data_IF_861614703733
#
_entry.id   IF_861614703733
#
_cell.length_a   1.000
_cell.length_b   1.000
_cell.length_c   1.000
_cell.angle_alpha   90.00
_cell.angle_beta   90.00
_cell.angle_gamma   90.00
#
_symmetry.space_group_name_H-M   'P 1'
#
loop_
_entity.id
_entity.type
_entity.pdbx_description
1 polymer ?
#
# COMPACT_ATOMS: atom_id res chain seq x y z
N UNK A 1 -29.56 -5.93 -13.56
CA UNK A 1 -29.25 -5.39 -12.83
C UNK A 1 -30.62 -4.18 -12.90
N UNK A 2 -30.66 -4.67 -11.15
CA UNK A 2 -32.28 -3.89 -10.99
C UNK A 2 -32.13 -1.92 -10.87
N UNK A 3 -30.78 -1.63 -10.70
CA UNK A 3 -30.45 -0.35 -10.46
C UNK A 3 -29.98 0.55 -11.92
N UNK A 4 -29.49 -0.25 -12.52
CA UNK A 4 -29.55 0.22 -13.96
C UNK A 4 -30.74 0.42 -14.67
N UNK A 5 -31.24 -0.68 -15.20
CA UNK A 5 -33.05 -0.16 -15.62
C UNK A 5 -33.72 0.75 -14.90
N UNK A 6 -33.11 0.74 -13.77
CA UNK A 6 -33.82 2.63 -12.75
C UNK A 6 -33.54 3.52 -13.35
N UNK A 7 -32.53 3.70 -13.57
CA UNK A 7 -31.15 4.77 -13.76
C UNK A 7 -32.02 5.10 -15.67
N UNK A 8 -32.08 4.24 -16.39
CA UNK A 8 -32.17 3.87 -18.00
C UNK A 8 -33.82 4.44 -17.78
N UNK A 9 -34.88 4.11 -17.16
CA UNK A 9 -36.33 4.72 -17.18
C UNK A 9 -36.53 5.94 -16.34
N UNK A 10 -34.92 6.39 -15.65
CA UNK A 10 -34.63 8.13 -15.95
C UNK A 10 -34.38 9.19 -16.43
N UNK A 11 -33.77 8.45 -17.61
CA UNK A 11 -32.57 9.40 -18.75
C UNK A 11 -31.68 9.76 -17.98
N UNK A 12 -31.42 9.31 -16.92
CA UNK A 12 -29.71 8.94 -15.70
C UNK A 12 -29.07 8.40 -16.46
N UNK A 13 -29.31 7.18 -17.16
CA UNK A 13 -28.04 6.43 -17.76
C UNK A 13 -28.54 5.82 -19.12
N UNK A 14 -27.56 5.98 -19.62
CA UNK A 14 -27.50 5.31 -21.43
C UNK A 14 -26.15 4.32 -21.56
N UNK A 15 -25.92 3.66 -22.85
CA UNK A 15 -24.61 3.07 -23.17
C UNK A 15 -23.77 3.62 -23.47
N UNK A 16 -23.65 4.80 -23.56
CA UNK A 16 -22.09 5.51 -24.18
C UNK A 16 -21.82 5.80 -22.81
N UNK A 17 -22.90 6.32 -21.85
CA UNK A 17 -21.90 6.85 -20.24
C UNK A 17 -21.38 5.60 -19.54
N UNK A 18 -22.53 4.36 -20.17
CA UNK A 18 -22.06 2.84 -19.21
C UNK A 18 -20.44 2.42 -20.25
N UNK A 19 -20.01 3.13 -21.43
CA UNK A 19 -18.82 2.82 -21.80
C UNK A 19 -18.10 3.36 -21.04
N UNK A 20 -18.28 4.81 -21.41
CA UNK A 20 -16.77 5.68 -20.94
C UNK A 20 -16.64 6.00 -19.26
N UNK A 21 -17.50 5.21 -18.83
CA UNK A 21 -17.38 5.10 -17.19
C UNK A 21 -16.89 3.76 -16.97
N UNK A 22 -17.00 2.84 -17.79
CA UNK A 22 -16.47 1.51 -17.47
C UNK A 22 -14.83 1.43 -18.13
N UNK A 23 -14.95 2.36 -18.82
CA UNK A 23 -13.10 2.58 -19.54
C UNK A 23 -12.32 3.55 -18.52
N UNK A 24 -13.12 4.69 -17.85
CA UNK A 24 -12.38 5.15 -16.34
C UNK A 24 -12.57 4.01 -15.70
N UNK A 25 -13.42 3.63 -14.53
CA UNK A 25 -13.04 2.81 -14.14
C UNK A 25 -11.96 1.72 -14.37
N UNK A 26 -11.48 1.21 -15.38
CA UNK A 26 -10.38 0.52 -15.50
C UNK A 26 -9.35 1.27 -16.02
N UNK A 27 -8.97 2.54 -16.06
CA UNK A 27 -8.15 3.45 -16.24
C UNK A 27 -7.66 3.55 -14.60
N UNK A 28 -8.65 4.11 -13.64
CA UNK A 28 -8.54 4.29 -12.00
C UNK A 28 -7.71 3.28 -11.72
N UNK A 29 -8.26 1.79 -11.56
CA UNK A 29 -8.07 0.66 -11.04
C UNK A 29 -6.69 0.96 -11.46
N UNK A 30 -6.31 0.64 -12.91
CA UNK A 30 -5.27 -0.25 -13.29
C UNK A 30 -3.90 1.38 -13.21
N UNK A 31 -4.51 2.50 -12.98
CA UNK A 31 -3.80 3.59 -12.40
C UNK A 31 -2.91 3.30 -11.01
N UNK A 32 -3.77 3.02 -10.09
CA UNK A 32 -3.87 2.57 -8.77
C UNK A 32 -2.90 1.18 -8.23
N UNK A 33 -3.32 0.37 -9.73
CA UNK A 33 -2.20 -0.81 -9.07
C UNK A 33 -1.27 0.15 -9.35
N UNK A 34 -0.41 0.13 -10.75
CA UNK A 34 0.68 0.51 -11.16
C UNK A 34 1.59 1.43 -9.83
N UNK A 35 0.17 2.22 -9.37
CA UNK A 35 1.34 3.20 -8.40
C UNK A 35 1.76 2.47 -7.20
N UNK A 36 0.56 1.33 -6.68
CA UNK A 36 0.79 0.61 -5.85
C UNK A 36 2.45 -0.34 -5.86
N UNK A 37 2.30 -1.02 -6.99
CA UNK A 37 3.36 -1.97 -7.12
C UNK A 37 4.95 -0.93 -6.99
N UNK A 38 5.22 0.09 -7.80
CA UNK A 38 6.04 1.30 -7.95
C UNK A 38 6.55 1.92 -6.07
N UNK A 39 5.53 1.85 -5.45
CA UNK A 39 6.00 2.14 -4.16
C UNK A 39 6.39 1.18 -3.50
N UNK A 40 7.65 1.96 -2.93
CA UNK A 40 8.68 0.57 -1.39
C UNK A 40 7.47 0.52 -0.27
N UNK A 41 7.97 -0.69 0.14
CA UNK A 41 7.74 -1.56 1.00
C UNK A 41 7.59 -0.62 2.70
N UNK A 42 6.98 -0.63 3.61
CA UNK A 42 7.54 0.37 4.78
C UNK A 42 8.61 -0.01 5.07
N UNK A 43 9.59 1.04 5.83
CA UNK A 43 10.69 0.59 6.20
C UNK A 43 10.48 -0.57 7.34
N UNK A 44 12.05 -1.13 7.25
CA UNK A 44 11.79 -2.49 7.67
C UNK A 44 11.34 -2.16 9.53
N UNK A 45 11.96 -0.99 10.09
CA UNK A 45 11.59 -0.54 11.55
C UNK A 45 10.12 -0.43 11.33
N UNK A 46 9.40 -0.48 10.82
CA UNK A 46 7.98 -0.26 11.19
C UNK A 46 7.52 -1.57 11.93
N UNK A 47 7.90 -2.42 11.77
CA UNK A 47 7.65 -4.17 12.20
C UNK A 47 7.24 -3.99 13.73
N UNK A 48 8.25 -3.34 14.22
CA UNK A 48 8.08 -3.10 16.02
C UNK A 48 7.18 -1.97 16.32
N UNK A 49 6.69 -1.08 15.44
CA UNK A 49 6.02 0.22 15.68
C UNK A 49 3.97 -1.05 16.04
N UNK A 50 3.51 -0.33 17.29
CA UNK A 50 2.14 -0.24 17.35
C UNK A 50 1.24 -1.86 17.61
N UNK A 51 2.59 -2.90 18.25
CA UNK A 51 2.57 -3.95 18.98
C UNK A 51 2.09 -3.28 19.97
N UNK A 52 2.07 -2.24 21.26
CA UNK A 52 1.89 -1.79 21.82
C UNK A 52 1.87 -0.64 21.76
N UNK A 53 1.21 -0.17 23.16
CA UNK A 53 0.50 1.68 22.90
C UNK A 53 2.18 2.21 23.84
N UNK A 54 2.52 1.64 24.53
CA UNK A 54 4.30 2.11 24.27
C UNK A 54 5.28 0.72 24.33
N UNK A 55 6.49 0.72 23.69
CA UNK A 55 7.27 -0.30 23.49
C UNK A 55 7.82 -0.36 24.72
N UNK A 56 7.70 -1.99 24.74
CA UNK A 56 8.43 -2.64 26.15
C UNK A 56 10.13 -2.42 25.84
N UNK A 57 11.17 -2.58 26.66
CA UNK A 57 12.50 -2.43 26.91
C UNK A 57 12.70 -3.42 26.19
N UNK A 58 12.19 -4.87 26.32
CA UNK A 58 12.64 -6.37 25.25
C UNK A 58 12.26 -5.94 24.07
N UNK A 59 11.31 -5.25 23.36
CA UNK A 59 11.53 -4.99 21.56
C UNK A 59 12.25 -3.77 20.96
N UNK A 60 12.60 -2.95 22.13
CA UNK A 60 13.33 -2.14 21.46
C UNK A 60 14.86 -2.88 21.92
N UNK A 61 15.15 -3.47 22.20
CA UNK A 61 16.07 -4.35 22.30
C UNK A 61 16.20 -4.72 21.01
N UNK A 62 14.94 -5.82 20.42
CA UNK A 62 15.19 -6.52 19.31
C UNK A 62 15.04 -5.77 18.33
N UNK A 63 14.70 -4.38 18.14
CA UNK A 63 14.75 -3.70 17.23
C UNK A 63 16.13 -2.97 16.90
N UNK A 64 17.10 -2.92 18.12
CA UNK A 64 18.72 -2.42 18.08
C UNK A 64 19.28 -3.91 17.53
N UNK A 65 19.58 -5.19 17.96
CA UNK A 65 19.51 -6.06 17.75
C UNK A 65 19.39 -5.97 15.76
N UNK A 66 18.57 -6.50 15.58
CA UNK A 66 18.22 -6.27 14.25
C UNK A 66 18.89 -5.28 13.17
N UNK A 67 19.10 -3.71 13.57
CA UNK A 67 19.12 -2.89 12.95
C UNK A 67 20.95 -2.88 13.32
N UNK A 68 21.42 -3.72 13.94
CA UNK A 68 23.01 -3.57 13.97
C UNK A 68 23.38 -5.09 13.17
N UNK A 69 22.32 -6.00 13.27
CA UNK A 69 22.67 -6.92 11.57
C UNK A 69 22.40 -6.60 10.49
N UNK A 70 22.06 -5.68 10.28
CA UNK A 70 21.34 -5.10 8.83
C UNK A 70 22.18 -4.22 8.36
N UNK A 71 23.04 -3.60 9.59
CA UNK A 71 24.33 -2.68 9.34
C UNK A 71 25.05 -3.68 8.79
N UNK A 72 25.76 -4.77 9.21
CA UNK A 72 26.67 -5.92 9.03
C UNK A 72 26.52 -6.60 8.12
N UNK A 73 25.09 -7.17 7.85
CA UNK A 73 24.71 -8.51 6.89
C UNK A 73 23.69 -7.80 5.98
N UNK A 74 23.83 -6.56 5.08
CA UNK A 74 22.93 -5.50 4.28
C UNK A 74 22.30 -6.30 3.06
N UNK A 75 23.83 -6.83 2.63
CA UNK A 75 23.51 -7.96 1.04
C UNK A 75 22.66 -8.86 1.11
N UNK A 76 22.57 -9.32 2.25
CA UNK A 76 21.76 -10.92 2.16
C UNK A 76 20.28 -10.38 2.18
N UNK A 77 19.84 -8.72 2.59
CA UNK A 77 18.34 -8.86 2.01
C UNK A 77 17.76 -7.77 1.43
N UNK A 78 16.72 -7.73 0.73
CA UNK A 78 16.31 -6.84 -0.10
C UNK A 78 16.06 -5.78 -0.07
N UNK A 79 16.62 -4.36 0.92
CA UNK A 79 16.95 -3.46 1.38
C UNK A 79 16.44 -2.59 0.31
N UNK A 80 16.76 -2.21 -0.63
CA UNK A 80 16.29 -1.95 -1.90
C UNK A 80 14.43 -1.23 -2.02
N UNK A 81 13.66 -2.60 -1.76
CA UNK A 81 12.71 -2.61 -1.87
C UNK A 81 11.85 -1.95 -0.57
N UNK A 82 12.57 -1.36 0.50
CA UNK A 82 12.17 -1.10 1.76
C UNK A 82 12.19 0.41 1.36
N UNK A 83 11.21 1.00 2.47
CA UNK A 83 11.69 2.84 2.72
C UNK A 83 13.11 3.13 3.33
N UNK A 84 13.24 3.50 3.24
CA UNK A 84 14.48 4.11 4.30
C UNK A 84 14.41 4.20 6.11
N UNK A 85 14.96 3.41 6.75
CA UNK A 85 14.51 3.51 7.85
C UNK A 85 15.43 5.00 9.13
N UNK A 86 16.27 5.21 8.37
CA UNK A 86 16.48 6.78 8.98
C UNK A 86 15.64 7.54 9.76
N UNK A 87 14.17 7.55 9.11
CA UNK A 87 13.19 9.00 8.64
C UNK A 87 12.04 8.73 10.04
N UNK A 88 12.62 8.66 11.39
CA UNK A 88 12.60 8.70 12.86
C UNK A 88 12.93 9.46 13.68
#
# INVERSE_FOLDING_TARGET
>A
MRFRKYLESKQLWDEAFQQDYEKQIRSEVMGALKKAEKTKKPAWIEMFKDVYSKAPTSLENQKKYLSQHIQKFAEHYPLNSFKNANNL
#
